data_IF_402974911329
#
_entry.id   IF_402974911329
#
_cell.length_a   1.000
_cell.length_b   1.000
_cell.length_c   1.000
_cell.angle_alpha   90.00
_cell.angle_beta   90.00
_cell.angle_gamma   90.00
#
_symmetry.space_group_name_H-M   'P 1'
#
loop_
_entity.id
_entity.type
_entity.pdbx_description
1 polymer ?
#
# COMPACT_ATOMS: atom_id res chain seq x y z
N UNK A 1 -11.13 14.22 -0.89
CA UNK A 1 -10.63 12.64 -1.26
C UNK A 1 -9.71 12.45 -0.59
N UNK A 2 -9.95 11.37 0.79
CA UNK A 2 -8.59 10.86 1.30
C UNK A 2 -8.41 9.02 1.20
N UNK A 3 -7.42 9.14 0.75
CA UNK A 3 -6.95 7.80 -0.20
C UNK A 3 -6.09 7.46 1.77
N UNK A 4 -6.41 5.90 1.97
CA UNK A 4 -5.19 5.13 2.67
C UNK A 4 -4.51 3.96 1.51
N UNK A 5 -3.13 4.46 1.54
CA UNK A 5 -2.18 3.12 0.89
C UNK A 5 -1.81 2.38 1.80
N UNK A 6 -2.10 1.15 1.51
CA UNK A 6 -1.37 0.04 2.49
C UNK A 6 -0.41 -1.03 1.32
N UNK A 7 0.63 -2.18 1.76
CA UNK A 7 1.33 -2.91 1.17
C UNK A 7 1.77 -4.15 2.02
N UNK A 8 1.48 -4.87 1.33
CA UNK A 8 2.96 -6.26 1.65
C UNK A 8 2.16 -6.47 3.27
N UNK A 9 0.77 -7.03 3.09
CA UNK A 9 0.27 -7.73 3.94
C UNK A 9 0.35 -9.14 4.29
N UNK A 10 0.80 -9.71 3.13
CA UNK A 10 1.33 -11.02 3.35
C UNK A 10 0.51 -12.71 4.48
N UNK A 11 -0.71 -12.38 4.18
CA UNK A 11 -1.47 -12.65 4.49
C UNK A 11 -2.01 -12.62 6.20
N UNK A 12 -1.13 -11.41 6.93
CA UNK A 12 -2.03 -10.97 8.23
C UNK A 12 -3.14 -10.44 8.15
N UNK A 13 -3.98 -11.90 8.68
CA UNK A 13 -5.33 -11.22 9.29
C UNK A 13 -5.04 -10.09 10.61
N UNK A 14 -4.29 -10.44 11.30
CA UNK A 14 -4.11 -9.62 12.99
C UNK A 14 -4.33 -7.89 12.18
N UNK A 15 -2.52 -7.41 11.04
CA UNK A 15 -2.90 -6.25 10.56
C UNK A 15 -4.48 -5.81 9.51
N UNK A 16 -4.90 -6.86 9.01
CA UNK A 16 -5.74 -6.26 8.08
C UNK A 16 -6.59 -6.13 9.19
N UNK A 17 -6.86 -6.62 10.51
CA UNK A 17 -7.96 -6.16 11.44
C UNK A 17 -7.43 -4.34 11.61
N UNK A 18 -6.57 -4.55 11.57
CA UNK A 18 -5.73 -3.02 12.37
C UNK A 18 -6.09 -2.19 11.29
N UNK A 19 -5.65 -2.37 9.98
CA UNK A 19 -5.99 -1.76 8.32
C UNK A 19 -7.60 -1.21 8.31
N UNK A 20 -8.62 -2.34 8.79
CA UNK A 20 -9.47 -1.78 8.80
C UNK A 20 -10.42 -0.93 10.10
N UNK A 21 -9.64 -0.99 11.22
CA UNK A 21 -9.62 0.23 11.96
C UNK A 21 -9.70 1.02 11.92
N UNK A 22 -8.36 1.48 11.27
CA UNK A 22 -7.64 2.79 10.80
C UNK A 22 -8.48 3.44 9.63
N UNK A 23 -9.17 2.89 8.74
CA UNK A 23 -10.21 2.85 7.42
C UNK A 23 -11.26 4.00 8.40
N UNK A 24 -11.67 3.33 9.33
CA UNK A 24 -12.54 4.06 10.20
C UNK A 24 -12.45 5.26 10.72
N UNK A 25 -11.65 5.15 11.73
CA UNK A 25 -10.80 6.10 12.79
C UNK A 25 -10.35 7.63 11.63
N UNK A 26 -9.81 7.08 10.47
CA UNK A 26 -8.85 8.42 9.75
C UNK A 26 -10.40 8.77 8.68
N UNK A 27 -11.54 8.20 8.61
CA UNK A 27 -12.91 8.29 7.63
C UNK A 27 -12.16 8.77 6.14
N UNK A 28 -11.69 7.42 5.73
CA UNK A 28 -11.20 7.02 4.58
C UNK A 28 -11.90 6.61 3.30
N UNK A 29 -12.06 7.41 2.24
CA UNK A 29 -13.10 7.80 0.97
C UNK A 29 -12.36 6.13 0.20
N UNK A 30 -11.06 6.19 0.35
CA UNK A 30 -10.72 4.92 -1.01
C UNK A 30 -9.51 4.04 -0.67
N UNK A 31 -9.55 2.94 -0.23
CA UNK A 31 -8.30 2.02 0.13
C UNK A 31 -7.35 1.52 -1.67
N UNK A 32 -6.47 1.97 -1.17
CA UNK A 32 -5.26 1.30 -2.26
C UNK A 32 -4.34 0.69 -1.86
N UNK A 33 -4.40 -0.68 -2.19
CA UNK A 33 -3.52 -2.10 -1.98
C UNK A 33 -2.51 -2.06 -3.25
N UNK A 34 -1.33 -2.04 -2.68
CA UNK A 34 -0.12 -2.16 -3.70
C UNK A 34 0.47 -3.44 -3.81
N UNK A 35 -0.34 -4.71 -3.42
CA UNK A 35 -0.04 -6.05 -3.87
C UNK A 35 0.38 -6.47 -2.61
N UNK A 36 1.00 -8.07 -2.46
CA UNK A 36 1.11 -8.74 -1.94
C UNK A 36 0.34 -9.07 -0.78
N UNK A 37 -1.25 -9.60 -0.93
CA UNK A 37 -2.10 -9.68 -0.15
C UNK A 37 -2.23 -10.86 1.01
N UNK A 38 -2.12 -12.22 0.18
CA UNK A 38 -2.31 -13.37 0.74
C UNK A 38 -1.14 -14.58 1.18
N UNK A 39 -0.46 -14.17 -0.12
CA UNK A 39 0.66 -15.49 0.01
C UNK A 39 2.03 -14.50 1.27
N UNK A 40 2.65 -15.17 1.99
CA UNK A 40 3.60 -14.30 3.12
C UNK A 40 4.96 -14.41 2.29
N UNK A 41 5.17 -15.06 0.89
CA UNK A 41 6.39 -15.45 0.43
C UNK A 41 7.33 -16.39 0.75
N UNK A 42 8.23 -17.12 -0.30
CA UNK A 42 9.00 -17.95 0.52
C UNK A 42 10.41 -17.54 1.59
N UNK A 43 10.62 -16.33 1.36
CA UNK A 43 11.44 -15.71 1.98
C UNK A 43 11.10 -15.32 3.75
N UNK A 44 10.00 -15.22 3.82
CA UNK A 44 9.57 -14.24 4.60
C UNK A 44 9.04 -15.00 5.74
N UNK A 45 8.77 -15.06 6.92
CA UNK A 45 8.09 -15.99 8.70
C UNK A 45 6.85 -15.57 8.28
N UNK A 46 6.18 -16.91 8.71
CA UNK A 46 4.51 -16.54 8.44
C UNK A 46 4.50 -15.24 9.58
N UNK A 47 3.50 -14.80 9.28
CA UNK A 47 2.75 -13.38 9.73
C UNK A 47 2.03 -13.64 10.84
N UNK A 48 1.47 -12.54 11.65
CA UNK A 48 1.02 -12.54 13.02
C UNK A 48 -0.84 -12.99 12.25
N UNK A 49 -1.07 -13.72 13.32
CA UNK A 49 -2.76 -14.21 12.74
C UNK A 49 -2.67 -15.01 11.36
N UNK A 50 -1.18 -15.63 10.59
CA UNK A 50 -1.30 -16.03 9.17
C UNK A 50 -2.84 -16.84 8.87
N UNK A 51 -3.88 -16.29 7.81
CA UNK A 51 -4.65 -16.39 7.91
C UNK A 51 -4.91 -16.13 6.13
N UNK A 52 -4.82 -15.85 5.17
CA UNK A 52 -5.21 -15.71 3.75
C UNK A 52 -6.10 -15.77 3.22
N UNK A 53 -7.51 -16.75 3.85
CA UNK A 53 -8.91 -16.77 3.30
C UNK A 53 -9.56 -16.15 4.06
N UNK A 54 -9.34 -15.92 5.80
CA UNK A 54 -9.71 -14.46 6.17
C UNK A 54 -9.36 -13.25 5.79
N UNK A 55 -8.39 -12.75 5.88
CA UNK A 55 -7.97 -11.92 4.95
C UNK A 55 -8.23 -11.66 3.53
N UNK A 56 -9.01 -12.09 2.88
CA UNK A 56 -9.88 -12.32 1.47
C UNK A 56 -11.11 -11.60 1.73
N UNK A 57 -11.44 -13.00 2.85
CA UNK A 57 -13.02 -12.18 3.44
C UNK A 57 -13.14 -10.96 4.05
N UNK A 58 -12.24 -10.50 4.56
CA UNK A 58 -12.15 -9.28 5.22
C UNK A 58 -11.92 -7.93 4.27
N UNK A 59 -11.09 -8.27 3.32
CA UNK A 59 -10.90 -7.65 1.89
C UNK A 59 -12.24 -7.06 1.25
N UNK A 60 -12.83 -8.28 0.65
CA UNK A 60 -14.03 -8.65 -0.23
C UNK A 60 -15.16 -8.19 0.78
N UNK A 61 -15.12 -7.30 2.29
CA UNK A 61 -16.59 -6.54 2.86
C UNK A 61 -16.17 -5.13 2.26
N UNK A 62 -15.08 -4.78 1.79
CA UNK A 62 -14.29 -3.73 1.73
C UNK A 62 -14.24 -3.46 -0.02
N UNK A 63 -14.47 -4.04 -0.84
CA UNK A 63 -14.10 -4.18 -2.32
C UNK A 63 -15.19 -2.61 -3.28
N UNK A 64 -16.13 -1.87 -2.09
CA UNK A 64 -16.35 -0.54 -3.19
C UNK A 64 -15.36 0.51 -3.12
N UNK A 65 -14.66 0.32 -2.29
CA UNK A 65 -13.28 1.44 -1.61
C UNK A 65 -11.86 0.86 -2.40
N UNK A 66 -11.80 -0.33 -2.62
CA UNK A 66 -10.35 -0.91 -2.78
C UNK A 66 -10.06 -0.92 -4.24
N UNK A 67 -9.00 0.19 -4.70
CA UNK A 67 -8.40 0.11 -5.64
C UNK A 67 -6.74 -1.12 -5.46
N UNK A 68 -6.50 -1.99 -6.59
CA UNK A 68 -5.69 -2.91 -5.86
C UNK A 68 -4.20 -2.70 -7.30
N UNK A 69 -3.10 -3.05 -6.74
CA UNK A 69 -2.07 -3.65 -8.01
C UNK A 69 -1.79 -4.15 -7.58
N UNK A 70 -1.12 -5.29 -8.72
CA UNK A 70 -1.01 -6.71 -8.25
C UNK A 70 1.27 -6.65 -8.06
N UNK A 71 1.33 -7.63 -6.49
CA UNK A 71 2.56 -7.87 -6.11
C UNK A 71 2.91 -8.73 -7.07
N UNK A 72 4.13 -8.99 -6.83
CA UNK A 72 4.64 -10.61 -7.08
C UNK A 72 4.69 -11.65 -6.67
N UNK A 73 4.13 -11.20 -5.20
CA UNK A 73 3.50 -12.51 -4.59
C UNK A 73 2.32 -13.21 -4.93
N UNK A 74 1.77 -12.19 -5.91
CA UNK A 74 -0.16 -12.44 -6.13
C UNK A 74 -0.21 -13.64 -7.18
N UNK A 75 -0.93 -14.68 -6.83
CA UNK A 75 -1.42 -15.49 -7.84
C UNK A 75 -2.48 -15.24 -8.53
N UNK A 76 -2.98 -16.07 -9.97
CA UNK A 76 -3.93 -16.05 -10.35
C UNK A 76 -5.21 -16.53 -9.22
N UNK A 77 -5.03 -17.14 -8.38
CA UNK A 77 -5.78 -18.08 -7.36
C UNK A 77 -6.12 -16.66 -6.52
N UNK A 78 -5.06 -16.19 -6.33
CA UNK A 78 -6.30 -14.71 -5.53
C UNK A 78 -6.56 -13.85 -5.89
N UNK A 79 -6.36 -13.60 -7.04
CA UNK A 79 -7.99 -12.57 -7.92
C UNK A 79 -8.87 -13.66 -8.28
N UNK A 80 -8.62 -14.85 -8.12
CA UNK A 80 -10.18 -15.87 -8.01
C UNK A 80 -11.13 -15.65 -6.82
N UNK A 81 -10.14 -15.74 -5.14
CA UNK A 81 -10.92 -15.04 -4.05
C UNK A 81 -11.19 -13.86 -3.72
N UNK A 82 -10.67 -12.43 -5.06
CA UNK A 82 -11.04 -11.18 -4.54
C UNK A 82 -12.40 -10.91 -5.26
N UNK A 83 -12.70 -10.04 -4.93
CA UNK A 83 -13.84 -9.79 -5.38
C UNK A 83 -13.80 -8.36 -5.71
N UNK A 84 -12.57 -7.74 -6.07
CA UNK A 84 -12.06 -6.39 -6.57
C UNK A 84 -10.82 -6.61 -7.85
N UNK A 85 -10.31 -6.17 -8.33
CA UNK A 85 -9.60 -5.62 -9.78
C UNK A 85 -8.08 -5.83 -9.34
N UNK A 86 -7.35 -6.86 -9.67
CA UNK A 86 -5.71 -6.38 -9.33
C UNK A 86 -4.75 -5.91 -11.16
N UNK A 87 -4.81 -4.90 -10.80
CA UNK A 87 -4.34 -3.90 -11.87
C UNK A 87 -2.74 -3.48 -11.75
N UNK A 88 -1.71 -3.56 -12.86
CA UNK A 88 -0.57 -3.58 -12.92
C UNK A 88 0.36 -2.42 -12.66
N UNK A 89 -0.89 -1.30 -12.63
CA UNK A 89 -0.52 -0.48 -12.17
C UNK A 89 -1.69 0.52 -11.93
N UNK A 90 -1.95 1.85 -11.18
CA UNK A 90 -3.02 2.75 -10.77
C UNK A 90 -2.40 4.04 -11.17
N UNK A 91 -2.98 4.91 -12.00
CA UNK A 91 -2.47 6.51 -12.11
C UNK A 91 -3.78 6.78 -11.61
N UNK A 92 -3.50 7.51 -11.02
CA UNK A 92 -4.38 9.15 -10.64
C UNK A 92 -3.90 10.60 -10.39
N UNK A 93 -5.11 11.57 -11.23
CA UNK A 93 -5.07 12.64 -11.07
C UNK A 93 -5.60 13.38 -8.93
N UNK A 94 -4.33 13.73 -8.66
CA UNK A 94 -4.81 14.47 -7.08
C UNK A 94 -4.34 16.04 -7.51
N UNK A 95 -5.38 16.98 -6.93
CA UNK A 95 -4.92 18.22 -7.01
C UNK A 95 -3.69 18.53 -8.30
N UNK A 96 -4.21 18.06 -9.31
CA UNK A 96 -3.01 19.03 -10.71
C UNK A 96 -2.05 17.81 -10.69
N UNK A 97 -1.45 17.05 -9.46
CA UNK A 97 -0.43 16.00 -9.63
C UNK A 97 -0.85 14.44 -9.92
N UNK A 98 -0.26 13.93 -10.96
CA UNK A 98 0.21 12.84 -11.52
C UNK A 98 0.80 11.92 -10.56
N UNK A 99 -0.15 11.03 -10.07
CA UNK A 99 -0.15 10.10 -9.21
C UNK A 99 0.24 8.14 -9.80
N UNK A 100 1.39 7.57 -9.56
CA UNK A 100 1.39 6.27 -10.02
C UNK A 100 1.85 5.31 -9.07
N UNK A 101 1.14 4.27 -8.63
CA UNK A 101 0.98 3.49 -7.99
C UNK A 101 1.17 2.54 -8.51
N UNK A 102 2.04 1.36 -7.88
CA UNK A 102 2.66 0.13 -8.44
C UNK A 102 3.05 -0.64 -6.99
N UNK A 103 3.24 -1.47 -7.12
CA UNK A 103 4.02 -2.53 -6.04
C UNK A 103 5.08 -2.46 -5.87
N UNK A 104 6.04 -2.21 -6.76
CA UNK A 104 7.57 -1.86 -6.62
C UNK A 104 8.44 -2.60 -6.97
N UNK A 105 7.91 -3.70 -7.92
CA UNK A 105 9.08 -4.57 -8.35
C UNK A 105 9.51 -4.34 -10.21
N UNK A 106 9.04 -3.61 -10.39
CA UNK A 106 8.93 -2.72 -11.82
C UNK A 106 9.01 -1.84 -11.48
N UNK A 107 8.41 -1.01 -11.30
CA UNK A 107 9.06 0.22 -11.24
C UNK A 107 9.14 1.05 -9.88
N UNK A 108 9.98 1.81 -9.62
CA UNK A 108 10.73 1.79 -8.28
C UNK A 108 11.75 3.25 -8.31
N UNK A 109 12.26 3.94 -7.02
CA UNK A 109 12.90 4.74 -6.83
C UNK A 109 14.23 4.58 -8.16
N UNK A 110 14.92 3.29 -8.61
CA UNK A 110 15.89 3.02 -9.50
C UNK A 110 15.44 3.15 -10.44
N UNK A 111 14.01 2.93 -11.14
CA UNK A 111 13.66 2.47 -11.75
C UNK A 111 12.18 3.59 -12.31
N UNK A 112 12.35 4.69 -12.07
CA UNK A 112 10.83 6.03 -12.58
C UNK A 112 10.02 5.52 -14.09
N UNK A 113 9.25 5.83 -13.32
CA UNK A 113 8.19 5.57 -14.89
C UNK A 113 8.18 6.96 -15.49
N UNK A 114 8.44 7.32 -16.69
CA UNK A 114 7.99 8.37 -17.72
C UNK A 114 6.41 9.75 -17.12
N UNK A 115 6.34 10.61 -17.18
CA UNK A 115 5.75 11.36 -16.91
C UNK A 115 5.01 11.71 -15.78
N UNK A 116 5.52 11.22 -14.63
CA UNK A 116 4.67 11.59 -13.15
C UNK A 116 5.52 12.60 -12.12
N UNK A 117 4.50 12.92 -11.49
CA UNK A 117 5.03 13.73 -10.45
C UNK A 117 5.21 12.72 -9.17
N UNK A 118 4.89 11.97 -9.09
CA UNK A 118 4.53 11.21 -7.75
C UNK A 118 4.92 9.57 -7.63
N UNK A 119 5.56 8.81 -7.35
CA UNK A 119 5.51 7.07 -7.48
C UNK A 119 5.21 6.93 -6.07
N UNK A 120 4.08 6.05 -6.04
CA UNK A 120 3.67 5.09 -4.87
C UNK A 120 3.82 4.20 -4.58
N UNK A 121 4.95 3.20 -4.34
CA UNK A 121 4.76 1.54 -3.94
C UNK A 121 5.15 0.91 -3.02
N UNK A 122 5.41 -0.32 -2.74
CA UNK A 122 5.62 -1.29 -1.90
C UNK A 122 6.82 -1.93 -1.69
N UNK A 123 6.82 -3.31 -1.84
CA UNK A 123 7.69 -3.97 -2.02
C UNK A 123 9.18 -4.28 -1.24
N UNK A 124 9.62 -3.42 -0.94
CA UNK A 124 10.39 -3.04 -0.10
C UNK A 124 10.27 -3.56 1.43
N UNK A 125 9.58 -3.52 1.80
CA UNK A 125 8.99 -3.08 3.39
C UNK A 125 9.67 -2.40 4.10
N UNK A 126 10.61 -1.05 3.44
CA UNK A 126 10.98 -0.39 4.22
C UNK A 126 10.18 0.94 4.08
N UNK A 127 9.52 1.60 5.12
CA UNK A 127 8.62 3.02 4.56
C UNK A 127 9.85 4.12 4.44
N UNK A 128 9.88 5.09 3.10
CA UNK A 128 10.12 6.56 3.35
C UNK A 128 9.34 7.28 2.49
N UNK A 129 9.71 8.72 3.07
CA UNK A 129 9.56 10.03 1.23
C UNK A 129 10.48 10.40 1.30
N UNK A 130 10.54 10.40 -0.14
CA UNK A 130 12.30 10.98 -0.71
C UNK A 130 11.76 11.69 -2.16
N UNK A 131 12.78 11.92 -2.30
CA UNK A 131 12.76 12.99 -3.65
C UNK A 131 13.83 12.77 -4.98
N UNK A 132 14.16 12.37 -6.06
CA UNK A 132 14.67 12.23 -6.89
C UNK A 132 14.54 12.58 -8.39
N UNK A 133 15.20 13.15 -8.89
CA UNK A 133 14.84 13.46 -10.93
C UNK A 133 13.73 14.47 -10.63
N UNK A 134 12.98 15.29 -9.57
CA UNK A 134 11.63 16.35 -9.51
C UNK A 134 10.44 15.08 -9.38
N UNK A 135 11.04 13.77 -8.99
CA UNK A 135 9.64 13.31 -8.59
C UNK A 135 9.41 12.57 -7.14
N UNK A 136 8.52 13.06 -6.55
CA UNK A 136 8.28 12.54 -5.02
C UNK A 136 8.00 11.09 -4.94
N UNK A 137 8.98 10.28 -4.55
CA UNK A 137 8.97 8.85 -4.45
C UNK A 137 9.19 8.64 -2.89
N UNK A 138 7.60 7.97 -2.99
CA UNK A 138 6.92 7.12 -1.71
C UNK A 138 7.05 5.66 -1.34
N UNK A 139 7.66 5.11 -0.55
CA UNK A 139 6.84 4.23 -0.17
C UNK A 139 6.62 3.70 0.83
N UNK A 140 5.66 3.03 0.54
CA UNK A 140 4.74 2.62 1.93
C UNK A 140 5.16 2.01 3.31
N UNK A 141 6.36 0.97 2.98
CA UNK A 141 6.76 0.31 4.05
C UNK A 141 6.00 -1.13 4.12
N UNK A 142 5.36 -2.52 4.87
CA UNK A 142 4.70 -3.03 4.69
C UNK A 142 4.27 -3.02 6.18
N UNK A 143 2.69 -3.40 6.10
CA UNK A 143 1.62 -3.19 7.12
C UNK A 143 2.03 -4.27 8.22
N UNK A 144 2.37 -5.45 7.57
CA UNK A 144 2.78 -6.58 8.49
C UNK A 144 4.39 -7.09 8.77
N UNK A 145 4.81 -6.90 7.90
CA UNK A 145 6.64 -7.45 7.64
C UNK A 145 7.56 -5.85 7.52
N UNK A 146 7.66 -5.18 8.43
CA UNK A 146 8.70 -4.11 8.48
C UNK A 146 10.43 -4.72 7.97
N UNK A 147 10.53 -4.16 7.23
CA UNK A 147 12.31 -4.07 7.19
C UNK A 147 12.99 -3.04 7.73
N UNK A 148 14.25 -3.69 8.45
CA UNK A 148 15.28 -2.69 8.01
C UNK A 148 15.66 -1.45 9.03
N UNK A 149 14.82 -2.43 10.27
CA UNK A 149 14.36 -1.55 11.70
C UNK A 149 13.52 -0.32 11.35
N UNK A 150 12.87 -0.10 10.13
CA UNK A 150 11.31 0.67 9.78
C UNK A 150 10.11 -0.55 10.93
N UNK A 151 9.19 0.78 10.66
CA UNK A 151 8.02 0.58 11.63
C UNK A 151 6.80 -0.21 10.49
N UNK A 152 6.23 -1.16 10.81
CA UNK A 152 4.68 -1.58 10.86
C UNK A 152 3.42 -0.12 9.99
N UNK A 153 3.56 0.12 8.68
CA UNK A 153 3.75 1.46 8.20
C UNK A 153 2.15 1.85 7.01
N UNK A 154 1.44 2.69 7.22
CA UNK A 154 0.67 2.91 5.70
C UNK A 154 0.70 4.46 5.24
N UNK A 155 0.20 4.70 4.40
CA UNK A 155 0.49 5.89 4.01
C UNK A 155 -1.27 6.43 4.20
N UNK A 156 -1.45 8.21 4.36
CA UNK A 156 -2.52 8.69 3.97
C UNK A 156 -2.21 9.88 2.89
N UNK A 157 -2.81 9.96 1.77
CA UNK A 157 -2.99 10.90 0.68
C UNK A 157 -3.80 12.04 0.71
N UNK A 158 -4.14 12.96 0.96
CA UNK A 158 -5.19 14.26 0.61
C UNK A 158 -4.77 15.34 -0.16
N UNK A 159 -5.75 16.10 -0.64
CA UNK A 159 -5.66 17.09 -1.87
C UNK A 159 -4.14 18.03 -1.64
N UNK A 160 -3.46 17.68 -0.57
CA UNK A 160 -2.49 18.84 -0.28
C UNK A 160 -1.10 18.08 0.09
N UNK A 161 -0.79 17.01 0.74
CA UNK A 161 -0.08 16.08 1.20
C UNK A 161 -0.03 14.52 1.57
N UNK A 162 1.01 14.04 1.51
CA UNK A 162 1.32 12.47 1.95
C UNK A 162 2.11 12.71 2.96
N UNK A 163 1.13 11.56 4.05
CA UNK A 163 1.58 11.28 5.51
C UNK A 163 2.00 9.64 5.32
N UNK A 164 3.47 9.78 6.12
CA UNK A 164 3.64 8.19 6.42
C UNK A 164 3.39 8.14 7.76
N UNK A 165 2.71 7.16 8.32
CA UNK A 165 1.89 6.67 9.29
C UNK A 165 2.65 5.03 9.70
N UNK A 166 2.39 5.13 11.39
CA UNK A 166 2.91 3.60 11.66
C UNK A 166 1.78 3.04 12.14
N UNK A 167 1.26 1.92 12.09
CA UNK A 167 -0.34 1.72 12.95
C UNK A 167 -0.73 1.73 13.83
N UNK A 168 0.05 2.26 14.87
CA UNK A 168 -0.61 3.12 16.15
C UNK A 168 -0.85 4.65 16.05
N UNK A 169 -0.82 5.18 14.65
CA UNK A 169 -1.18 6.50 14.23
C UNK A 169 -0.14 7.58 14.27
N UNK A 170 1.12 6.93 14.91
CA UNK A 170 1.94 8.20 14.86
C UNK A 170 2.86 8.44 13.34
N UNK A 171 3.15 9.33 13.44
CA UNK A 171 3.84 10.51 12.00
C UNK A 171 5.05 10.06 12.20
N UNK A 172 5.79 9.09 10.98
CA UNK A 172 6.85 8.50 10.73
C UNK A 172 7.35 10.33 10.12
N UNK A 173 6.69 10.44 9.18
CA UNK A 173 7.58 11.11 7.85
C UNK A 173 6.25 12.11 6.88
N UNK A 174 6.50 12.98 6.50
CA UNK A 174 5.18 14.00 5.77
C UNK A 174 5.81 14.87 4.43
N UNK A 175 5.47 15.09 3.66
CA UNK A 175 5.63 15.79 2.38
C UNK A 175 4.21 16.63 1.60
N UNK A 176 4.47 17.72 1.90
CA UNK A 176 3.81 18.15 1.32
C UNK A 176 4.32 18.69 -0.38
N UNK A 177 2.98 18.24 -1.08
CA UNK A 177 3.09 18.39 -2.59
C UNK A 177 2.42 19.46 -3.64
N UNK A 178 1.72 20.36 -2.95
CA UNK A 178 1.14 21.26 -3.86
C UNK A 178 1.96 22.76 -3.21
#
# INVERSE_FOLDING_TARGET
>A
MKYLVASDIHGSLFYTKKLVEIIKLEKIDKLILLGDLYYHGPRNPLTEEYNPMEVSNTLNNLKDIILCTRGNCDADVDEMISEFEFNDNIELNINEKKFFFTHGHKHNIDNLPDNIDILVYGHFHTGFIKEKDGVICVNSGSISLPKDGTKNSYLIINDNEIILKDVDGNIIDKKLYV
#
